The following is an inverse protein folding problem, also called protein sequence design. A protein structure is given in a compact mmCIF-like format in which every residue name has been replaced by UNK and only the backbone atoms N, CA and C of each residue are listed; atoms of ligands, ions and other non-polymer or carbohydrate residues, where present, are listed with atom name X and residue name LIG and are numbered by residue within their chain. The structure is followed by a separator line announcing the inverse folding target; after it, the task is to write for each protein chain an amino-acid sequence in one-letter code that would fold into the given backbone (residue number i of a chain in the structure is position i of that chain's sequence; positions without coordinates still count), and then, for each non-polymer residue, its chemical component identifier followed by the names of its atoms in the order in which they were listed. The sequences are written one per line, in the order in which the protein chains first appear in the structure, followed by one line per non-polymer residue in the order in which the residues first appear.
data_IF_000766460016
#
_entry.id   IF_000766460016
#
_cell.length_a   1.000
_cell.length_b   1.000
_cell.length_c   1.000
_cell.angle_alpha   90.00
_cell.angle_beta   90.00
_cell.angle_gamma   90.00
#
_symmetry.space_group_name_H-M   'P 1'
#
loop_
_entity.id
_entity.type
_entity.pdbx_description
1 polymer ?
#
# COMPACT_ATOMS: atom_id res chain seq x y z
N UNK A 1 31.88 -7.28 30.37
CA UNK A 1 30.51 -8.55 30.44
C UNK A 1 31.86 -9.80 29.81
N UNK A 2 31.54 -10.64 30.64
CA UNK A 2 32.46 -12.14 30.96
C UNK A 2 31.77 -13.14 30.22
N UNK A 3 31.25 -13.30 28.45
CA UNK A 3 30.76 -13.99 27.55
C UNK A 3 31.22 -15.45 27.91
N UNK A 4 32.12 -15.50 28.72
CA UNK A 4 32.79 -17.17 28.72
C UNK A 4 31.85 -17.98 29.61
N UNK A 5 31.94 -16.85 30.79
CA UNK A 5 31.37 -17.46 32.18
C UNK A 5 29.64 -17.18 31.84
N UNK A 6 29.22 -16.60 30.87
CA UNK A 6 28.01 -16.44 30.80
C UNK A 6 27.32 -17.61 30.34
N UNK A 7 28.71 -18.03 28.94
CA UNK A 7 28.35 -19.26 27.93
C UNK A 7 28.08 -20.56 29.00
N UNK A 8 28.83 -20.75 30.24
CA UNK A 8 29.21 -21.72 30.72
C UNK A 8 28.07 -21.85 31.68
N UNK A 9 27.41 -20.69 32.24
CA UNK A 9 25.81 -20.87 33.17
C UNK A 9 24.45 -21.24 32.64
N UNK A 10 24.82 -20.37 30.83
CA UNK A 10 23.10 -20.69 30.22
C UNK A 10 23.58 -21.83 29.44
N UNK A 11 24.78 -22.77 29.41
CA UNK A 11 24.80 -23.91 29.19
C UNK A 11 24.21 -24.69 30.20
N UNK A 12 24.87 -24.92 31.27
CA UNK A 12 23.87 -25.37 32.56
C UNK A 12 22.59 -25.13 33.45
N UNK A 13 22.04 -23.92 32.84
CA UNK A 13 20.49 -23.78 32.73
C UNK A 13 19.43 -24.29 31.06
N UNK A 14 20.26 -23.86 29.92
CA UNK A 14 19.93 -24.93 29.10
C UNK A 14 19.77 -26.30 29.35
N UNK A 15 20.57 -26.78 29.40
CA UNK A 15 21.19 -28.49 29.46
C UNK A 15 19.32 -28.83 30.78
N UNK A 16 18.85 -27.81 31.68
CA UNK A 16 17.74 -28.62 32.55
C UNK A 16 16.47 -27.81 31.86
N UNK A 17 16.40 -26.98 30.58
CA UNK A 17 15.22 -26.92 29.88
C UNK A 17 15.04 -25.36 30.24
N UNK A 18 15.78 -24.48 30.69
CA UNK A 18 15.43 -23.11 30.79
C UNK A 18 15.07 -22.44 29.75
N UNK A 19 14.03 -22.08 29.19
CA UNK A 19 13.71 -21.60 27.88
C UNK A 19 14.67 -20.42 27.80
N UNK A 20 15.04 -19.42 28.16
CA UNK A 20 15.80 -18.23 27.83
C UNK A 20 16.94 -18.35 28.07
N UNK A 21 17.43 -19.69 28.87
CA UNK A 21 18.98 -20.15 28.76
C UNK A 21 19.11 -21.03 27.47
N UNK A 22 18.20 -21.43 26.64
CA UNK A 22 18.54 -21.88 25.42
C UNK A 22 18.84 -21.17 24.21
N UNK A 23 17.37 -19.74 24.58
CA UNK A 23 17.50 -19.13 23.28
C UNK A 23 18.67 -17.62 23.46
N UNK A 24 19.42 -17.88 25.17
CA UNK A 24 20.82 -16.90 25.32
C UNK A 24 21.74 -17.82 24.40
N UNK A 25 21.65 -19.77 25.04
CA UNK A 25 23.24 -19.60 24.21
C UNK A 25 22.65 -19.97 22.80
N UNK A 26 21.59 -20.42 22.19
CA UNK A 26 21.94 -20.21 20.74
C UNK A 26 22.36 -19.00 20.24
N UNK A 27 22.14 -17.77 20.71
CA UNK A 27 23.05 -16.49 20.35
C UNK A 27 24.02 -16.64 20.58
N UNK A 28 24.44 -17.15 21.84
CA UNK A 28 26.01 -16.69 21.45
C UNK A 28 26.50 -17.68 20.76
N UNK A 29 26.13 -19.09 20.82
CA UNK A 29 26.98 -20.06 19.88
C UNK A 29 26.89 -19.28 18.38
N UNK A 30 25.61 -18.96 18.02
CA UNK A 30 25.40 -17.95 16.70
C UNK A 30 26.24 -16.98 16.25
N UNK A 31 26.73 -16.05 17.43
CA UNK A 31 27.66 -14.89 17.17
C UNK A 31 28.93 -15.42 17.94
N UNK A 32 29.26 -16.36 18.12
CA UNK A 32 30.58 -16.59 18.76
C UNK A 32 30.88 -15.49 19.84
N UNK A 33 29.83 -15.63 20.83
CA UNK A 33 29.85 -15.35 21.78
C UNK A 33 30.16 -16.22 23.38
N UNK A 34 31.38 -15.85 23.77
CA UNK A 34 32.15 -16.70 24.98
C UNK A 34 32.81 -17.70 24.24
N UNK A 35 33.06 -17.58 22.79
CA UNK A 35 33.92 -18.98 22.08
C UNK A 35 33.68 -18.69 20.91
N UNK A 36 33.74 -19.86 20.37
CA UNK A 36 33.83 -19.79 18.37
C UNK A 36 32.28 -20.21 18.16
N UNK A 37 31.79 -19.93 16.82
CA UNK A 37 30.73 -20.35 16.72
C UNK A 37 30.17 -21.39 16.22
N UNK A 38 29.18 -21.54 16.60
CA UNK A 38 28.54 -23.27 16.26
C UNK A 38 27.24 -23.05 15.81
N UNK A 39 26.58 -23.01 14.51
CA UNK A 39 25.80 -23.07 13.47
C UNK A 39 24.47 -24.36 14.24
N UNK A 40 25.08 -25.41 14.10
CA UNK A 40 24.70 -26.51 14.20
C UNK A 40 24.14 -26.16 16.15
N UNK A 41 24.76 -26.08 16.86
CA UNK A 41 24.85 -26.18 18.14
C UNK A 41 23.61 -24.99 18.45
N UNK A 42 23.56 -23.74 17.45
CA UNK A 42 22.72 -22.34 17.81
C UNK A 42 21.21 -23.08 17.38
N UNK A 43 21.55 -24.01 16.18
CA UNK A 43 20.13 -24.23 15.84
C UNK A 43 19.26 -24.72 16.37
N UNK A 44 19.93 -26.52 17.80
CA UNK A 44 19.71 -27.02 18.02
C UNK A 44 19.22 -26.63 19.60
N UNK A 45 19.81 -25.47 20.15
CA UNK A 45 19.40 -24.43 21.13
C UNK A 45 18.29 -23.95 21.10
N UNK A 46 17.96 -22.98 19.39
CA UNK A 46 16.33 -22.22 19.16
C UNK A 46 15.35 -23.40 18.84
N UNK A 47 15.57 -24.25 18.10
CA UNK A 47 14.92 -25.68 18.46
C UNK A 47 14.32 -25.96 19.73
N UNK A 48 15.29 -26.26 20.65
CA UNK A 48 14.67 -26.60 21.93
C UNK A 48 13.49 -25.11 22.57
N UNK A 49 13.62 -24.03 22.30
CA UNK A 49 13.07 -22.98 22.82
C UNK A 49 12.10 -23.09 21.85
N UNK A 50 11.99 -23.23 20.61
CA UNK A 50 11.00 -22.96 19.87
C UNK A 50 10.17 -24.22 20.20
N UNK A 51 10.21 -25.31 20.44
CA UNK A 51 9.18 -26.61 20.44
C UNK A 51 8.43 -26.12 21.85
N UNK A 52 9.09 -25.49 22.51
CA UNK A 52 8.54 -24.60 24.41
C UNK A 52 7.50 -23.85 24.00
N UNK A 53 7.01 -23.50 22.63
CA UNK A 53 6.54 -22.30 21.90
C UNK A 53 6.83 -20.68 22.34
N UNK A 54 8.62 -20.67 22.53
CA UNK A 54 9.08 -19.21 22.73
C UNK A 54 9.06 -18.20 21.20
N UNK A 55 8.34 -17.43 20.85
CA UNK A 55 8.29 -16.98 19.82
C UNK A 55 9.35 -16.22 19.03
N UNK A 56 10.60 -15.84 19.90
CA UNK A 56 11.54 -15.15 19.53
C UNK A 56 12.98 -16.45 18.93
N UNK A 57 13.08 -17.35 19.56
CA UNK A 57 13.67 -18.79 19.21
C UNK A 57 13.00 -19.04 17.93
N UNK A 58 11.57 -18.96 17.82
CA UNK A 58 10.66 -19.62 16.40
C UNK A 58 10.95 -18.58 15.00
N UNK A 59 11.19 -17.44 15.51
CA UNK A 59 11.92 -16.16 13.86
C UNK A 59 12.87 -17.14 14.16
N UNK A 60 13.89 -17.22 15.39
CA UNK A 60 15.03 -17.31 14.84
C UNK A 60 15.54 -19.05 14.00
N UNK A 61 15.03 -19.62 14.70
CA UNK A 61 14.76 -20.92 13.66
C UNK A 61 14.23 -20.71 12.39
N UNK A 62 13.44 -20.30 11.83
CA UNK A 62 12.69 -20.37 11.04
C UNK A 62 13.82 -19.39 10.13
N UNK A 63 14.67 -18.27 10.53
CA UNK A 63 15.16 -17.48 9.99
C UNK A 63 16.67 -18.70 9.56
N UNK A 64 17.21 -19.95 10.67
CA UNK A 64 18.12 -20.75 10.52
C UNK A 64 18.01 -21.47 9.00
N UNK A 65 16.61 -22.06 9.07
CA UNK A 65 16.31 -22.70 7.89
C UNK A 65 15.69 -22.16 6.52
N UNK A 66 15.77 -20.84 6.63
CA UNK A 66 15.74 -19.88 5.56
C UNK A 66 16.90 -19.96 5.05
N UNK A 67 18.00 -19.16 5.32
CA UNK A 67 19.06 -19.44 5.26
C UNK A 67 20.20 -20.61 4.71
N UNK A 68 20.06 -21.99 5.60
CA UNK A 68 20.76 -22.85 5.60
C UNK A 68 22.28 -22.69 6.77
N UNK A 69 21.61 -21.83 7.90
CA UNK A 69 23.01 -21.48 8.96
C UNK A 69 22.54 -22.96 10.04
N UNK A 70 23.72 -23.78 10.39
CA UNK A 70 24.33 -24.64 10.89
C UNK A 70 22.96 -25.62 10.16
N UNK A 71 22.78 -26.13 8.87
CA UNK A 71 21.84 -27.28 8.58
C UNK A 71 21.92 -26.73 7.30
N UNK A 72 20.75 -27.84 6.44
CA UNK A 72 20.35 -27.07 4.95
C UNK A 72 19.68 -26.39 5.13
N UNK A 73 19.53 -25.54 4.09
CA UNK A 73 18.23 -24.39 3.24
C UNK A 73 17.29 -25.47 3.21
N UNK A 74 15.91 -25.22 4.02
CA UNK A 74 14.54 -25.75 4.40
C UNK A 74 13.43 -24.58 4.44
N UNK A 75 12.80 -24.22 2.81
CA UNK A 75 11.83 -23.56 3.13
C UNK A 75 10.46 -23.58 3.36
N UNK A 76 10.44 -25.32 3.74
CA UNK A 76 8.83 -25.36 3.86
C UNK A 76 8.91 -25.75 5.89
N UNK A 77 10.12 -25.89 6.10
CA UNK A 77 10.43 -25.59 7.63
C UNK A 77 10.36 -24.19 8.20
N UNK A 78 11.36 -23.36 7.65
CA UNK A 78 11.10 -22.36 7.61
C UNK A 78 9.69 -21.08 8.05
N UNK A 79 8.89 -21.76 6.51
CA UNK A 79 7.49 -21.36 6.63
C UNK A 79 6.80 -21.65 7.91
N UNK A 80 6.79 -23.03 8.37
CA UNK A 80 6.16 -23.66 9.40
C UNK A 80 6.65 -22.92 10.97
N UNK A 81 8.09 -22.58 11.22
CA UNK A 81 8.22 -21.93 12.18
C UNK A 81 8.05 -20.64 12.45
N UNK A 82 7.87 -19.66 11.00
CA UNK A 82 7.56 -18.42 11.00
C UNK A 82 5.78 -18.29 11.05
N UNK A 83 5.23 -19.15 10.65
CA UNK A 83 3.96 -19.68 10.86
C UNK A 83 3.06 -19.10 12.24
N UNK A 84 3.67 -19.97 13.17
CA UNK A 84 3.84 -20.33 14.24
C UNK A 84 4.27 -18.97 15.00
N UNK A 85 5.44 -18.24 15.05
CA UNK A 85 6.04 -17.01 15.78
C UNK A 85 4.55 -16.07 15.11
N UNK A 86 4.55 -16.04 14.04
CA UNK A 86 3.22 -14.59 13.45
C UNK A 86 1.88 -14.93 14.24
N UNK A 87 1.37 -15.93 14.32
CA UNK A 87 0.53 -15.92 15.38
C UNK A 87 0.42 -16.06 16.63
N UNK A 88 1.57 -15.41 17.31
CA UNK A 88 1.73 -14.94 18.01
C UNK A 88 2.03 -13.75 18.16
N UNK A 89 1.97 -12.92 17.07
CA UNK A 89 1.95 -11.64 16.74
C UNK A 89 3.47 -10.51 16.30
N UNK A 90 4.62 -11.85 16.27
CA UNK A 90 5.96 -11.54 15.68
C UNK A 90 6.12 -10.74 14.23
N UNK A 91 6.46 -9.23 14.34
CA UNK A 91 6.25 -8.37 13.65
C UNK A 91 7.04 -8.99 12.62
N UNK A 92 8.30 -9.39 12.75
CA UNK A 92 9.14 -10.04 12.00
C UNK A 92 9.05 -11.16 11.37
N UNK A 93 8.21 -11.81 12.29
CA UNK A 93 7.69 -13.95 11.65
C UNK A 93 6.46 -13.38 10.43
N UNK A 94 5.99 -12.35 10.69
CA UNK A 94 4.71 -12.02 9.65
C UNK A 94 5.32 -11.31 8.23
N UNK A 95 6.62 -10.53 8.63
CA UNK A 95 7.03 -10.04 7.37
C UNK A 95 7.47 -10.86 6.72
N UNK A 96 8.61 -11.60 7.40
CA UNK A 96 9.27 -12.89 6.56
C UNK A 96 8.40 -13.81 5.92
N UNK A 97 6.81 -14.59 6.68
CA UNK A 97 6.13 -15.39 6.35
C UNK A 97 5.37 -14.55 4.85
N UNK A 98 5.00 -13.59 5.21
CA UNK A 98 4.78 -12.53 4.20
C UNK A 98 5.48 -12.50 2.67
N UNK A 99 6.75 -12.16 2.68
CA UNK A 99 7.76 -12.38 1.54
C UNK A 99 7.85 -13.65 0.98
N UNK A 100 7.88 -14.86 1.71
CA UNK A 100 7.99 -16.63 1.73
C UNK A 100 6.24 -16.36 0.45
N UNK A 101 5.74 -16.17 1.03
CA UNK A 101 4.37 -15.83 0.32
C UNK A 101 3.96 -14.75 -1.04
N UNK A 102 4.95 -14.17 -1.08
CA UNK A 102 5.03 -13.08 -2.44
C UNK A 102 5.95 -14.33 -3.69
N UNK A 103 7.08 -14.59 -2.46
CA UNK A 103 7.87 -15.15 -3.66
C UNK A 103 7.46 -17.20 -3.45
N UNK A 104 6.28 -17.37 -3.35
CA UNK A 104 6.57 -19.11 -3.46
C UNK A 104 7.35 -19.91 -2.62
N UNK A 105 8.06 -19.47 -1.30
CA UNK A 105 9.30 -20.08 -0.88
C UNK A 105 8.87 -21.15 -0.41
N UNK A 106 8.72 -22.54 0.03
CA UNK A 106 8.11 -23.35 0.58
C UNK A 106 6.52 -23.67 0.34
N UNK A 107 6.15 -23.03 -0.49
CA UNK A 107 5.24 -23.17 -1.25
C UNK A 107 4.85 -22.79 -2.71
N UNK A 108 3.29 -22.25 -2.51
CA UNK A 108 2.83 -21.98 -3.68
C UNK A 108 2.81 -20.70 -3.33
N UNK A 109 2.81 -19.44 -4.27
CA UNK A 109 2.98 -17.82 -4.32
C UNK A 109 1.26 -17.64 -3.93
N UNK A 110 0.97 -16.90 -2.72
CA UNK A 110 -0.35 -16.80 -2.22
C UNK A 110 -0.20 -15.24 -2.00
N UNK A 111 -0.31 -14.20 -2.92
CA UNK A 111 -0.65 -13.08 -2.38
C UNK A 111 -1.52 -12.67 -1.94
N UNK A 112 -2.55 -12.68 -1.40
CA UNK A 112 -3.95 -12.71 -0.28
C UNK A 112 -3.40 -13.04 0.72
N UNK A 113 -2.31 -13.80 1.23
CA UNK A 113 -1.56 -14.71 2.50
C UNK A 113 -0.81 -13.40 2.67
N UNK A 114 -0.11 -13.14 1.84
CA UNK A 114 0.93 -12.16 1.76
C UNK A 114 0.57 -10.75 2.51
N UNK A 115 -0.61 -10.08 1.48
CA UNK A 115 -1.12 -9.09 2.49
C UNK A 115 -1.58 -8.67 3.34
N UNK A 116 -2.28 -9.70 4.33
CA UNK A 116 -2.55 -9.52 5.50
C UNK A 116 -1.37 -9.94 6.27
N UNK A 117 -0.78 -10.76 5.89
CA UNK A 117 0.62 -10.65 6.81
C UNK A 117 1.50 -9.83 6.77
N UNK A 118 2.25 -9.14 5.92
CA UNK A 118 2.49 -7.89 5.84
C UNK A 118 1.53 -6.65 6.41
N UNK A 119 0.43 -6.76 6.20
CA UNK A 119 -0.50 -5.71 6.80
C UNK A 119 -0.19 -5.32 8.16
N UNK A 120 -0.26 -6.92 8.92
CA UNK A 120 -0.08 -7.41 10.52
C UNK A 120 0.90 -6.16 10.64
N UNK A 121 2.59 -6.59 9.97
CA UNK A 121 3.65 -5.93 10.32
C UNK A 121 3.86 -4.59 10.10
N UNK A 122 3.18 -4.04 8.73
CA UNK A 122 3.04 -2.76 8.89
C UNK A 122 2.23 -2.22 10.33
N UNK A 123 1.51 -2.80 10.23
CA UNK A 123 0.69 -2.21 11.62
C UNK A 123 1.55 -1.98 13.13
N UNK A 124 2.71 -2.95 12.87
CA UNK A 124 3.87 -2.94 13.84
C UNK A 124 5.14 -1.68 14.12
N UNK A 125 5.03 -1.51 12.68
CA UNK A 125 5.93 -0.42 12.53
C UNK A 125 6.98 -1.15 11.33
N UNK A 126 6.71 -2.54 11.23
CA UNK A 126 8.25 -2.76 10.49
C UNK A 126 8.26 -1.95 8.83
N UNK A 127 8.81 -1.41 8.51
CA UNK A 127 10.39 -1.04 7.57
C UNK A 127 9.89 -1.95 6.04
N UNK A 128 10.41 -3.22 6.76
CA UNK A 128 10.50 -3.85 5.28
C UNK A 128 9.27 -4.40 4.84
N UNK A 129 8.34 -4.78 5.51
CA UNK A 129 6.79 -5.15 5.41
C UNK A 129 6.50 -3.55 4.99
N UNK A 130 6.44 -2.49 4.79
CA UNK A 130 5.95 -1.48 4.57
C UNK A 130 6.55 -0.95 3.13
N UNK A 131 7.54 -1.70 2.40
CA UNK A 131 8.28 -1.43 1.70
C UNK A 131 7.43 -2.48 0.47
N UNK A 132 7.94 -3.76 1.09
CA UNK A 132 7.17 -5.06 0.43
C UNK A 132 5.57 -5.01 0.10
N UNK A 133 4.74 -4.35 0.81
CA UNK A 133 3.48 -4.55 0.88
C UNK A 133 3.18 -3.18 -0.53
N UNK A 134 3.70 -1.73 0.08
CA UNK A 134 4.01 -0.39 -1.28
C UNK A 134 4.05 -0.73 -2.43
N UNK A 135 5.08 -1.86 -2.83
CA UNK A 135 5.63 -2.51 -4.32
C UNK A 135 4.45 -3.67 -4.58
N UNK A 136 3.82 -4.11 -3.36
CA UNK A 136 2.38 -5.07 -4.29
C UNK A 136 1.25 -4.60 -4.38
N UNK A 137 1.19 -3.26 -3.86
CA UNK A 137 -0.12 -2.23 -4.30
C UNK A 137 0.42 -1.50 -5.08
N UNK A 138 1.84 -1.27 -5.65
CA UNK A 138 2.22 -0.73 -6.90
C UNK A 138 1.71 -1.78 -7.60
N UNK A 139 2.20 -3.14 -8.00
CA UNK A 139 2.00 -4.22 -8.55
C UNK A 139 0.93 -4.78 -9.14
N UNK A 140 -0.01 -4.72 -8.27
CA UNK A 140 -1.28 -5.34 -7.91
C UNK A 140 -1.13 -6.49 -7.88
N UNK A 141 -0.18 -6.96 -6.92
CA UNK A 141 0.13 -8.09 -6.32
C UNK A 141 -1.04 -8.26 -5.32
N UNK A 142 -2.16 -9.63 -5.47
CA UNK A 142 -3.17 -10.26 -4.73
C UNK A 142 -4.82 -8.90 -4.40
N UNK A 143 -4.93 -7.70 -5.62
CA UNK A 143 -5.70 -6.68 -5.69
C UNK A 143 -5.41 -5.88 -6.83
N UNK A 144 -6.51 -4.94 -6.86
CA UNK A 144 -6.10 -3.98 -7.89
C UNK A 144 -4.68 -3.02 -7.17
N UNK A 145 -4.35 -2.61 -8.58
CA UNK A 145 -3.14 -1.50 -8.22
C UNK A 145 -3.86 0.20 -7.68
N UNK A 146 -2.84 0.46 -6.37
CA UNK A 146 -3.70 1.70 -5.52
C UNK A 146 -2.03 2.05 -5.16
N UNK A 147 -1.56 3.42 -6.56
CA UNK A 147 -0.04 3.77 -6.35
C UNK A 147 -0.33 4.84 -5.06
N UNK A 148 -1.75 5.09 -4.49
CA UNK A 148 -1.93 5.93 -3.24
C UNK A 148 -1.65 5.53 -2.07
N UNK A 149 -1.59 4.26 -2.05
CA UNK A 149 -1.33 3.26 -0.62
C UNK A 149 0.09 3.01 -0.59
N UNK A 150 0.81 2.87 -2.16
CA UNK A 150 1.46 2.49 -2.59
C UNK A 150 2.88 3.30 -2.27
N UNK A 151 2.67 4.38 -2.14
CA UNK A 151 3.47 5.65 -1.80
C UNK A 151 3.15 5.90 -0.71
N UNK A 152 2.03 5.75 -0.02
CA UNK A 152 1.93 6.23 1.62
C UNK A 152 2.75 5.37 2.46
N UNK A 153 2.77 4.12 1.84
CA UNK A 153 3.60 3.18 2.97
C UNK A 153 5.20 3.48 2.60
N UNK A 154 5.53 3.39 1.36
CA UNK A 154 7.06 3.76 1.21
C UNK A 154 7.38 4.89 1.54
N UNK A 155 6.74 6.15 1.39
CA UNK A 155 6.80 6.97 2.65
C UNK A 155 6.54 6.72 3.82
N UNK A 156 6.01 6.43 4.66
CA UNK A 156 6.68 5.67 5.95
C UNK A 156 7.74 4.72 6.23
N UNK A 157 8.25 3.99 5.13
CA UNK A 157 9.49 3.49 5.03
C UNK A 157 10.65 4.34 4.97
N UNK A 158 10.35 5.51 4.27
CA UNK A 158 11.45 6.32 3.93
C UNK A 158 11.59 7.41 5.03
N UNK A 159 10.69 7.38 6.21
CA UNK A 159 10.66 8.74 7.48
C UNK A 159 11.85 7.74 8.24
N UNK A 160 11.73 5.80 8.04
CA UNK A 160 12.66 5.41 9.12
C UNK A 160 13.85 5.48 8.27
N UNK A 161 14.44 5.76 7.42
CA UNK A 161 15.31 5.49 6.60
C UNK A 161 15.79 4.42 6.14
N UNK A 162 14.96 3.97 5.58
CA UNK A 162 14.65 2.36 5.25
C UNK A 162 15.62 2.22 3.43
N UNK A 163 16.93 1.58 3.57
CA UNK A 163 17.42 1.54 2.36
C UNK A 163 16.76 1.09 1.26
N UNK A 164 16.95 1.63 -0.13
CA UNK A 164 16.03 1.43 -1.31
C UNK A 164 14.73 1.90 -1.43
N UNK A 165 14.27 2.53 -0.19
CA UNK A 165 13.08 3.32 -0.40
C UNK A 165 12.69 3.96 -1.28
N UNK A 166 13.92 5.30 -2.01
CA UNK A 166 13.91 6.31 -2.08
C UNK A 166 13.65 6.16 -4.07
N UNK A 167 14.49 4.56 -4.51
CA UNK A 167 14.21 4.53 -5.71
C UNK A 167 12.83 4.08 -6.49
N UNK A 168 12.14 3.15 -5.00
CA UNK A 168 10.43 2.66 -5.35
C UNK A 168 9.79 4.03 -5.36
N UNK A 169 9.92 5.13 -4.51
CA UNK A 169 9.02 6.25 -4.32
C UNK A 169 9.53 7.14 -6.12
N UNK A 170 10.43 7.27 -5.97
CA UNK A 170 10.62 7.60 -7.52
C UNK A 170 9.94 7.40 -8.84
N UNK A 171 9.89 5.98 -8.80
CA UNK A 171 8.87 5.34 -9.50
C UNK A 171 7.62 5.26 -9.14
N UNK A 172 7.02 5.30 -7.84
CA UNK A 172 5.54 5.44 -8.05
C UNK A 172 5.31 7.16 -7.43
N UNK A 173 6.06 8.10 -7.84
CA UNK A 173 6.17 9.51 -8.13
C UNK A 173 5.60 9.44 -9.25
N UNK A 174 6.56 9.39 -10.05
CA UNK A 174 6.22 9.73 -11.74
C UNK A 174 5.06 8.76 -11.76
N UNK A 175 4.42 7.90 -11.45
CA UNK A 175 3.82 6.86 -12.17
C UNK A 175 2.07 7.76 -12.22
N UNK A 176 2.22 8.41 -10.29
CA UNK A 176 1.44 9.29 -9.83
C UNK A 176 1.02 10.41 -11.09
N UNK A 177 1.67 10.84 -11.38
CA UNK A 177 1.95 12.39 -12.18
C UNK A 177 1.87 11.72 -12.98
N UNK A 178 2.07 10.83 -13.85
CA UNK A 178 1.58 9.99 -15.20
C UNK A 178 -0.04 10.40 -15.33
N UNK A 179 -0.50 9.54 -14.04
CA UNK A 179 -1.64 9.23 -13.71
C UNK A 179 -2.40 10.41 -14.17
N UNK A 180 -1.94 11.00 -12.99
CA UNK A 180 -2.42 12.66 -12.83
C UNK A 180 -2.75 13.47 -14.20
N UNK A 181 -1.81 13.42 -14.37
CA UNK A 181 -1.95 14.12 -15.56
C UNK A 181 -2.78 13.65 -17.15
N UNK A 182 -2.99 12.53 -17.03
CA UNK A 182 -4.11 11.49 -17.89
C UNK A 182 -5.26 12.10 -17.00
N UNK A 183 -5.85 11.63 -16.32
CA UNK A 183 -6.87 12.50 -15.47
C UNK A 183 -7.43 13.69 -15.57
N UNK A 184 -6.58 14.32 -15.44
CA UNK A 184 -6.74 16.00 -15.81
C UNK A 184 -6.83 16.51 -17.34
N UNK A 185 -5.84 15.69 -18.39
CA UNK A 185 -6.85 15.60 -19.87
C UNK A 185 -7.90 15.25 -19.99
N UNK A 186 -8.43 13.45 -19.51
CA UNK A 186 -9.32 13.22 -19.88
C UNK A 186 -10.55 13.69 -19.25
N UNK A 187 -10.55 15.09 -18.19
CA UNK A 187 -11.77 15.61 -17.16
C UNK A 187 -11.85 16.95 -18.43
N UNK A 188 -10.37 17.97 -19.27
CA UNK A 188 -10.70 18.61 -19.65
C UNK A 188 -11.44 18.22 -21.36
N UNK A 189 -11.25 17.36 -21.61
CA UNK A 189 -11.88 16.64 -23.09
C UNK A 189 -13.06 16.12 -22.71
N UNK A 190 -13.52 15.71 -21.32
CA UNK A 190 -15.00 15.70 -20.95
C UNK A 190 -15.70 17.05 -20.83
N UNK A 191 -15.29 18.06 -20.35
CA UNK A 191 -15.33 19.35 -20.23
C UNK A 191 -15.75 20.28 -21.69
N UNK A 192 -14.78 20.25 -22.78
CA UNK A 192 -14.96 20.43 -23.81
C UNK A 192 -16.06 19.91 -24.74
N UNK A 193 -16.13 18.70 -24.64
CA UNK A 193 -17.60 18.08 -25.11
C UNK A 193 -18.82 18.46 -24.42
N UNK A 194 -18.89 18.57 -23.20
CA UNK A 194 -20.05 19.12 -22.73
C UNK A 194 -20.56 20.79 -23.37
N UNK A 195 -19.19 21.33 -23.15
CA UNK A 195 -19.51 23.00 -24.36
C UNK A 195 -19.86 22.79 -25.46
N UNK A 196 -19.25 21.67 -26.12
CA UNK A 196 -19.74 21.97 -27.78
C UNK A 196 -21.12 21.43 -27.62
N UNK A 197 -21.82 20.59 -26.71
CA UNK A 197 -23.12 19.75 -26.85
C UNK A 197 -23.84 20.99 -26.83
N UNK A 198 -24.00 22.14 -25.66
CA UNK A 198 -24.29 23.01 -25.42
C UNK A 198 -24.26 23.99 -26.28
N UNK A 199 -23.15 24.15 -27.18
CA UNK A 199 -22.95 25.56 -28.30
C UNK A 199 -24.05 24.41 -29.18
N UNK A 200 -23.91 23.39 -29.63
CA UNK A 200 -25.24 22.90 -31.15
C UNK A 200 -26.60 23.19 -30.51
N UNK A 201 -26.86 23.26 -29.41
CA UNK A 201 -28.16 22.88 -28.54
C UNK A 201 -28.71 24.42 -28.87
N UNK A 202 -28.25 25.49 -28.93
CA UNK A 202 -28.03 26.82 -28.81
C UNK A 202 -28.18 27.43 -30.20
N UNK A 203 -27.42 26.93 -30.82
CA UNK A 203 -27.27 27.04 -32.43
C UNK A 203 -28.63 26.49 -33.13
N UNK A 204 -29.30 25.03 -32.52
CA UNK A 204 -30.59 24.50 -33.24
C UNK A 204 -31.43 25.45 -32.76
N UNK A 205 -31.58 25.75 -31.73
CA UNK A 205 -32.75 27.10 -31.31
C UNK A 205 -32.82 27.98 -31.75
N UNK A 206 -31.63 28.88 -31.98
CA UNK A 206 -31.31 30.34 -32.60
C UNK A 206 -32.08 29.91 -34.31
N UNK A 207 -32.17 28.83 -34.58
CA UNK A 207 -31.91 28.45 -36.26
C UNK A 207 -33.40 28.52 -36.44
N UNK A 208 -34.01 27.79 -35.36
CA UNK A 208 -35.54 27.42 -35.27
C UNK A 208 -36.56 28.58 -34.89
N UNK A 209 -35.81 29.89 -34.15
CA UNK A 209 -36.55 31.19 -33.69
C UNK A 209 -36.14 32.14 -35.33
N UNK A 210 -35.59 31.96 -35.78
CA UNK A 210 -35.00 32.66 -37.03
C UNK A 210 -35.98 32.39 -38.44
N UNK A 211 -36.36 31.27 -38.30
CA UNK A 211 -37.67 30.47 -38.93
C UNK A 211 -39.11 30.70 -39.17
N UNK A 212 -39.23 30.77 -37.29
CA UNK A 212 -40.38 31.47 -37.00
C UNK A 212 -40.88 32.60 -37.32
N UNK A 213 -39.78 33.88 -37.50
CA UNK A 213 -39.40 35.13 -37.77
C UNK A 213 -39.94 35.53 -38.63
N UNK A 214 -38.96 34.32 -39.95
CA UNK A 214 -39.40 34.42 -41.61
C UNK A 214 -40.60 33.84 -41.92
N UNK A 215 -41.49 33.23 -40.95
CA UNK A 215 -42.83 32.94 -41.61
C UNK A 215 -43.79 34.10 -41.06
N UNK A 216 -43.38 34.92 -39.69
CA UNK A 216 -44.34 36.17 -39.11
C UNK A 216 -44.36 37.16 -40.11
N UNK A 217 -43.70 37.22 -41.16
CA UNK A 217 -43.24 38.48 -42.12
C UNK A 217 -43.93 39.14 -42.82
N UNK A 218 -44.95 37.83 -43.37
CA UNK A 218 -45.51 38.78 -44.36
C UNK A 218 -47.21 39.14 -44.09
N UNK A 219 -47.27 40.54 -43.84
CA UNK A 219 -48.50 41.24 -43.82
C UNK A 219 -48.97 42.61 -42.94
N UNK A 220 -47.81 43.36 -43.66
CA UNK A 220 -48.60 45.12 -44.14
C UNK A 220 -48.34 46.24 -44.29
N UNK A 221 -48.66 46.51 -45.69
CA UNK A 221 -48.08 47.64 -46.56
C UNK A 221 -49.40 48.87 -45.77
N UNK A 222 -48.57 49.94 -45.68
CA UNK A 222 -48.90 51.52 -45.30
C UNK A 222 -50.25 52.18 -46.26
N UNK A 223 -50.62 53.31 -46.03
CA UNK A 223 -50.32 54.71 -45.28
C UNK A 223 -51.81 55.45 -45.68
N UNK A 224 -51.86 56.83 -45.65
CA UNK A 224 -52.28 57.06 -44.11
C UNK A 224 -53.08 58.43 -44.18
N UNK A 225 -53.21 59.26 -43.04
CA UNK A 225 -53.47 60.42 -42.80
C UNK A 225 -55.05 61.02 -42.38
N UNK A 226 -55.32 61.56 -41.46
CA UNK A 226 -56.19 62.79 -41.48
C UNK A 226 -55.56 63.62 -39.91
N UNK A 227 -55.76 64.85 -39.75
CA UNK A 227 -55.54 66.24 -39.19
C UNK A 227 -56.09 66.18 -37.61
N UNK A 228 -55.98 66.94 -36.92
CA UNK A 228 -55.85 66.95 -35.38
C UNK A 228 -57.13 68.37 -35.43
N UNK A 229 -58.33 68.03 -34.06
CA UNK A 229 -58.03 69.69 -33.58
C UNK A 229 -58.27 69.15 -31.95
N UNK A 230 -57.91 70.29 -31.12
CA UNK A 230 -58.08 70.85 -29.92
C UNK A 230 -59.35 70.81 -28.89
N UNK A 231 -58.90 71.16 -27.84
CA UNK A 231 -59.02 71.87 -26.60
C UNK A 231 -60.54 70.77 -25.55
N UNK A 232 -59.93 71.25 -24.53
CA UNK A 232 -60.56 70.66 -23.08
C UNK A 232 -60.85 70.09 -22.46
N UNK A 233 -60.16 69.70 -21.10
CA UNK A 233 -60.92 70.51 -20.07
C UNK A 233 -61.20 69.95 -18.94
N UNK A 234 -60.51 70.26 -17.70
CA UNK A 234 -61.67 69.74 -16.61
C UNK A 234 -61.18 68.81 -15.24
N UNK A 235 -61.25 69.09 -14.15
CA UNK A 235 -61.31 68.27 -13.38
C UNK A 235 -60.84 67.25 -12.63
N UNK A 236 -60.01 66.60 -11.29
CA UNK A 236 -59.92 66.85 -9.86
C UNK A 236 -61.02 66.14 -9.65
N UNK A 237 -60.55 65.46 -8.10
CA UNK A 237 -61.21 64.74 -7.31
C UNK A 237 -61.94 63.29 -7.69
N UNK A 238 -61.89 62.26 -6.77
CA UNK A 238 -61.72 62.33 -5.44
C UNK A 238 -60.47 61.29 -4.93
#
# INVERSE_FOLDING_TARGET
KDYVEARRLSGAAAAKGHIEAQTLLGHMHLHGEGGEKDLPEARKMHGLAALQGHAGAQVALGTMHFIGSGGPIDFTESRRWYGLAAAQGQADAQANLGQMHVYGQGGPINYGAARRLLGLSVAQGQADAQVMLGKMHFNGEGGPTDVVEARRLLELAAAQDHAGVRAALEVVNKASDERRAKETSDADAMMALLLAEDTEEKKKGAAKSKKNKKKGGAKSTSPPSATPPTSGGGGASA
#
